data_IF_070607569399
#
_entry.id   IF_070607569399
#
_cell.length_a   1.000
_cell.length_b   1.000
_cell.length_c   1.000
_cell.angle_alpha   90.00
_cell.angle_beta   90.00
_cell.angle_gamma   90.00
#
_symmetry.space_group_name_H-M   'P 1'
#
loop_
_entity.id
_entity.type
_entity.pdbx_description
1 polymer ?
#
# COMPACT_ATOMS: atom_id res chain seq x y z
N UNK A 1 20.97 -50.39 24.11
CA UNK A 1 18.83 -50.63 23.98
C UNK A 1 18.28 -49.77 24.59
N UNK A 2 17.59 -49.63 23.33
CA UNK A 2 16.19 -48.80 23.20
C UNK A 2 15.16 -48.27 24.92
N UNK A 3 14.22 -47.78 25.13
CA UNK A 3 13.27 -47.12 24.48
C UNK A 3 12.51 -46.17 25.54
N UNK A 4 11.51 -45.46 24.57
CA UNK A 4 10.20 -45.02 25.37
C UNK A 4 9.37 -43.98 24.78
N UNK A 5 8.59 -43.96 23.79
CA UNK A 5 8.05 -43.40 23.13
C UNK A 5 6.08 -42.87 23.98
N UNK A 6 5.27 -42.23 23.34
CA UNK A 6 5.21 -41.48 21.96
C UNK A 6 4.00 -40.22 22.24
N UNK A 7 4.15 -39.15 21.62
CA UNK A 7 3.14 -38.16 21.18
C UNK A 7 3.29 -36.90 21.66
N UNK A 8 3.96 -36.75 20.13
CA UNK A 8 4.42 -34.75 19.79
C UNK A 8 3.57 -34.92 18.55
N UNK A 9 2.20 -33.85 18.98
CA UNK A 9 1.90 -32.66 17.35
C UNK A 9 3.05 -31.81 17.01
N UNK A 10 2.81 -31.69 16.09
CA UNK A 10 2.97 -30.18 14.90
C UNK A 10 4.57 -29.90 14.13
N UNK A 11 4.08 -30.44 13.01
CA UNK A 11 4.11 -29.91 11.45
C UNK A 11 6.23 -29.15 11.36
N UNK A 12 6.77 -29.98 10.94
CA UNK A 12 7.99 -29.89 10.05
C UNK A 12 8.21 -28.46 9.39
N UNK A 13 8.74 -27.57 9.23
CA UNK A 13 9.67 -27.62 8.07
C UNK A 13 10.70 -26.29 8.52
N UNK A 14 12.30 -26.35 8.63
CA UNK A 14 13.25 -25.36 8.46
C UNK A 14 13.49 -24.75 7.30
N UNK A 15 13.74 -23.52 7.23
CA UNK A 15 14.89 -22.39 6.51
C UNK A 15 15.38 -22.78 5.27
N UNK A 16 15.22 -21.51 4.43
CA UNK A 16 16.32 -21.32 3.51
C UNK A 16 16.36 -20.11 3.33
N UNK A 17 17.19 -19.49 3.43
CA UNK A 17 17.94 -18.01 2.50
C UNK A 17 17.17 -17.01 2.97
N UNK A 18 18.09 -15.42 2.89
CA UNK A 18 18.24 -14.63 3.31
C UNK A 18 17.63 -13.72 1.96
N UNK A 19 16.71 -12.97 2.27
CA UNK A 19 16.81 -12.00 0.99
C UNK A 19 16.04 -11.02 1.79
N UNK A 20 17.42 -9.97 1.95
CA UNK A 20 16.74 -8.06 2.74
C UNK A 20 15.31 -7.78 2.16
N UNK A 21 14.51 -7.36 3.32
CA UNK A 21 13.85 -6.60 2.78
C UNK A 21 13.46 -5.86 3.96
N UNK A 22 14.93 -4.75 4.14
CA UNK A 22 14.65 -3.49 4.52
C UNK A 22 14.29 -2.47 2.66
N UNK A 23 12.82 -3.08 2.60
CA UNK A 23 11.95 -2.99 1.23
C UNK A 23 11.30 -2.10 1.57
N UNK A 24 11.48 -0.89 1.47
CA UNK A 24 10.63 0.21 1.11
C UNK A 24 8.99 -0.31 0.97
N UNK A 25 7.75 0.06 1.13
CA UNK A 25 6.56 -0.31 0.47
C UNK A 25 6.42 -0.19 -0.97
N UNK A 26 6.28 -1.29 -1.23
CA UNK A 26 6.87 -1.88 -2.75
C UNK A 26 6.29 -0.57 -3.54
N UNK A 27 7.36 0.01 -4.71
CA UNK A 27 7.25 1.47 -4.90
C UNK A 27 6.37 0.74 -6.16
N UNK A 28 5.03 1.29 -6.13
CA UNK A 28 4.12 1.53 -7.19
C UNK A 28 4.60 1.50 -8.90
N UNK A 29 4.82 0.44 -9.32
CA UNK A 29 5.20 0.16 -10.95
C UNK A 29 4.49 0.68 -11.70
N UNK A 30 2.98 0.77 -11.53
CA UNK A 30 2.41 1.73 -12.24
C UNK A 30 2.58 3.22 -12.16
N UNK A 31 3.09 3.94 -13.18
CA UNK A 31 3.21 5.46 -13.39
C UNK A 31 2.04 5.58 -13.43
N UNK A 32 1.76 7.01 -13.02
CA UNK A 32 0.90 8.33 -13.02
C UNK A 32 0.95 8.75 -14.07
N UNK A 33 -0.33 8.72 -15.14
CA UNK A 33 -0.69 9.17 -16.48
C UNK A 33 -0.67 10.85 -16.00
N UNK A 34 -0.03 11.67 -17.02
CA UNK A 34 0.60 13.25 -17.60
C UNK A 34 -1.08 14.02 -16.92
N UNK A 35 -0.86 14.54 -15.57
CA UNK A 35 -1.49 15.25 -15.57
C UNK A 35 -3.04 14.76 -14.41
N UNK A 36 -2.56 13.49 -13.57
CA UNK A 36 -3.05 13.24 -12.28
C UNK A 36 -2.12 13.98 -11.10
N UNK A 37 -2.87 14.88 -10.50
CA UNK A 37 -2.50 15.36 -9.51
C UNK A 37 -2.65 14.43 -7.73
N UNK A 38 -1.12 14.66 -7.32
CA UNK A 38 -1.24 13.98 -5.49
C UNK A 38 -1.17 15.18 -4.89
N UNK A 39 -1.97 14.89 -3.80
CA UNK A 39 -1.72 15.81 -2.30
C UNK A 39 -0.41 15.89 -1.64
N UNK A 40 -0.30 16.77 -1.31
CA UNK A 40 1.43 16.82 -0.90
C UNK A 40 1.28 16.55 0.96
N UNK A 41 0.26 16.82 1.37
CA UNK A 41 -0.08 16.53 2.71
C UNK A 41 -1.67 16.18 3.01
N UNK A 42 -1.93 15.48 4.24
CA UNK A 42 -3.38 14.99 4.75
C UNK A 42 -4.23 16.55 4.89
N UNK A 43 -5.22 16.52 4.21
CA UNK A 43 -5.87 17.42 4.45
C UNK A 43 -6.40 17.78 5.50
N UNK A 44 -6.52 18.87 6.41
CA UNK A 44 -7.29 19.56 7.39
C UNK A 44 -8.44 18.85 7.99
N UNK A 45 -9.13 18.33 7.00
CA UNK A 45 -10.57 18.36 6.97
C UNK A 45 -10.34 17.37 7.68
N UNK A 46 -9.29 16.12 7.61
CA UNK A 46 -9.06 14.53 8.46
C UNK A 46 -8.18 15.20 9.70
N UNK A 47 -8.01 16.71 10.27
CA UNK A 47 -6.98 16.27 11.22
C UNK A 47 -7.02 15.88 13.03
N UNK A 48 -8.61 15.97 12.44
CA UNK A 48 -9.06 15.02 13.73
C UNK A 48 -9.09 13.43 14.06
N UNK A 49 -8.62 12.91 12.60
CA UNK A 49 -8.28 11.34 12.38
C UNK A 49 -6.79 11.10 12.53
N UNK A 50 -7.25 9.72 12.83
CA UNK A 50 -5.95 8.73 12.31
C UNK A 50 -4.87 8.96 11.09
N UNK A 51 -3.87 9.42 11.38
CA UNK A 51 -2.77 9.69 10.08
C UNK A 51 -3.48 8.50 8.98
N UNK A 52 -3.05 7.26 9.40
CA UNK A 52 -3.87 6.10 8.74
C UNK A 52 -4.98 6.25 7.61
N UNK A 53 -5.93 6.64 8.41
CA UNK A 53 -7.50 7.38 7.80
C UNK A 53 -7.52 8.77 7.03
N UNK A 54 -6.44 9.32 7.71
CA UNK A 54 -6.61 10.79 7.11
C UNK A 54 -5.78 10.49 5.51
N UNK A 55 -4.90 9.91 5.60
CA UNK A 55 -4.60 9.53 3.82
C UNK A 55 -5.21 9.25 3.29
N UNK A 56 -6.03 7.62 3.96
CA UNK A 56 -6.91 7.05 2.77
C UNK A 56 -8.11 8.28 2.39
N UNK A 57 -8.74 9.06 3.27
CA UNK A 57 -9.41 9.81 2.80
C UNK A 57 -9.39 11.01 2.69
N UNK A 58 -7.98 11.58 2.22
CA UNK A 58 -7.24 12.50 1.38
C UNK A 58 -6.97 12.38 0.05
N UNK A 59 -6.49 10.79 -0.30
CA UNK A 59 -6.41 9.77 -1.28
C UNK A 59 -7.37 10.29 -2.45
N UNK A 60 -8.66 9.44 -1.26
CA UNK A 60 -10.13 9.43 -1.94
C UNK A 60 -10.39 10.43 -2.33
N UNK A 61 -10.75 11.56 -1.92
CA UNK A 61 -11.17 12.80 -2.66
C UNK A 61 -10.63 13.43 -3.25
N UNK A 62 -8.97 13.13 -3.48
CA UNK A 62 -7.99 13.51 -5.09
C UNK A 62 -8.30 12.64 -6.18
N UNK A 63 -8.86 11.66 -5.88
CA UNK A 63 -9.00 10.75 -6.82
C UNK A 63 -10.52 10.72 -7.24
N UNK A 64 -11.22 11.05 -6.83
CA UNK A 64 -12.52 12.28 -7.69
C UNK A 64 -11.64 13.11 -7.65
N UNK A 65 -11.56 14.32 -7.22
CA UNK A 65 -11.38 15.13 -7.93
C UNK A 65 -10.71 15.26 -9.76
N UNK A 66 -9.34 14.28 -9.65
CA UNK A 66 -9.11 14.02 -10.75
C UNK A 66 -10.02 12.98 -11.77
N UNK A 67 -11.13 12.55 -11.19
CA UNK A 67 -11.92 11.74 -12.14
C UNK A 67 -13.06 12.67 -12.67
N UNK A 68 -13.44 13.75 -11.44
CA UNK A 68 -14.05 14.62 -12.21
C UNK A 68 -13.48 15.71 -13.24
N UNK A 69 -11.99 16.13 -13.08
CA UNK A 69 -11.13 16.42 -14.10
C UNK A 69 -11.05 15.74 -15.09
N UNK A 70 -11.35 14.64 -15.22
CA UNK A 70 -10.72 13.24 -16.49
C UNK A 70 -9.17 13.25 -16.46
N UNK A 71 -8.76 13.78 -15.82
CA UNK A 71 -6.84 13.67 -15.93
C UNK A 71 -6.24 12.10 -15.20
N UNK A 72 -7.68 10.90 -14.86
CA UNK A 72 -7.12 9.81 -14.28
C UNK A 72 -6.30 9.14 -15.35
N UNK A 73 -6.57 9.21 -17.00
CA UNK A 73 -6.29 8.86 -18.27
C UNK A 73 -6.38 6.86 -17.78
N UNK A 74 -7.55 6.56 -17.12
CA UNK A 74 -7.63 4.94 -17.00
C UNK A 74 -6.75 4.67 -15.72
N UNK A 75 -6.02 5.35 -14.96
CA UNK A 75 -5.54 4.85 -13.63
C UNK A 75 -6.66 4.88 -12.61
N UNK A 76 -6.92 3.55 -12.16
CA UNK A 76 -7.78 3.09 -11.09
C UNK A 76 -7.41 3.25 -9.50
N UNK A 77 -8.42 3.26 -9.30
CA UNK A 77 -8.65 3.90 -7.13
C UNK A 77 -7.15 2.37 -6.86
N UNK A 78 -7.80 1.38 -7.02
CA UNK A 78 -6.69 0.63 -6.83
C UNK A 78 -6.59 -0.55 -8.19
N UNK A 79 -5.62 -1.15 -8.33
CA UNK A 79 -4.99 -2.02 -9.56
C UNK A 79 -4.11 -2.70 -9.36
N UNK A 80 -3.64 -4.19 -9.59
CA UNK A 80 -2.46 -5.14 -10.16
C UNK A 80 -1.10 -4.03 -10.76
N UNK A 81 -0.35 -3.85 -9.12
CA UNK A 81 1.05 -2.90 -9.31
C UNK A 81 0.65 -1.81 -9.14
N UNK A 82 -0.16 -1.42 -8.60
CA UNK A 82 -0.49 -0.31 -7.75
C UNK A 82 -1.05 0.98 -8.32
N UNK A 83 -2.39 1.21 -7.77
CA UNK A 83 -3.64 1.94 -8.23
C UNK A 83 -3.02 3.48 -7.87
N UNK A 84 -3.87 4.16 -7.89
CA UNK A 84 -3.83 5.94 -7.59
C UNK A 84 -3.61 5.55 -6.11
N UNK A 85 -4.06 4.99 -5.57
CA UNK A 85 -4.17 5.02 -3.80
C UNK A 85 -2.68 4.49 -2.97
N UNK A 86 -2.34 3.64 -4.02
CA UNK A 86 -0.60 3.32 -3.70
C UNK A 86 0.12 4.30 -3.97
N UNK A 87 -0.14 5.19 -5.25
CA UNK A 87 0.77 6.36 -5.84
C UNK A 87 0.70 7.72 -4.82
N UNK A 88 -0.30 7.91 -4.33
CA UNK A 88 -1.08 8.99 -3.39
C UNK A 88 -0.37 8.92 -1.99
N UNK A 89 -0.59 7.36 -1.08
CA UNK A 89 -0.18 7.23 -0.20
C UNK A 89 1.46 6.94 -0.23
N UNK A 90 1.98 6.92 -1.21
CA UNK A 90 3.77 7.09 -1.31
C UNK A 90 4.02 8.26 -1.44
N UNK A 91 3.28 9.48 -2.44
CA UNK A 91 3.45 10.65 -2.51
C UNK A 91 3.35 11.13 -0.98
N UNK A 92 2.59 10.81 -0.12
CA UNK A 92 2.23 11.51 1.08
C UNK A 92 3.03 11.14 2.21
N UNK A 93 3.75 9.77 1.90
CA UNK A 93 4.76 9.63 3.35
C UNK A 93 6.33 9.87 2.15
N UNK A 94 6.41 10.37 1.78
CA UNK A 94 7.43 10.78 1.12
C UNK A 94 8.21 11.91 1.58
#
# INVERSE_FOLDING_TARGET
SQCGASGSDDDTMPATDQASLTSHPETPTVTAPQGVTFPKAISTKYSSETPAKGRMHTCRDQYHANKEADTLGGLKWIQKGGGFYSLCNAALKS
#
